data_IF_121648527576
#
_entry.id   IF_121648527576
#
_cell.length_a   1.000
_cell.length_b   1.000
_cell.length_c   1.000
_cell.angle_alpha   90.00
_cell.angle_beta   90.00
_cell.angle_gamma   90.00
#
_symmetry.space_group_name_H-M   'P 1'
#
loop_
_entity.id
_entity.type
_entity.pdbx_description
1 polymer ?
#
# COMPACT_ATOMS: atom_id res chain seq x y z
N UNK A 1 19.40 11.73 19.25
CA UNK A 1 19.17 10.65 20.27
C UNK A 1 18.97 9.57 19.53
N UNK A 2 19.68 8.82 19.67
CA UNK A 2 19.80 7.49 18.20
C UNK A 2 18.77 6.67 19.12
N UNK A 3 17.50 6.69 18.75
CA UNK A 3 16.76 4.99 19.07
C UNK A 3 16.67 4.11 18.40
N UNK A 4 17.75 3.36 17.81
CA UNK A 4 17.74 2.63 17.03
C UNK A 4 18.49 1.18 17.72
N UNK A 5 17.14 0.99 18.80
CA UNK A 5 17.36 0.07 19.82
C UNK A 5 17.58 -1.46 18.51
N UNK A 6 18.75 -2.56 19.31
CA UNK A 6 19.01 -3.22 18.22
C UNK A 6 18.11 -3.76 17.16
N UNK A 7 18.65 -3.96 16.32
CA UNK A 7 17.87 -4.51 15.11
C UNK A 7 17.04 -6.00 15.44
N UNK A 8 16.15 -6.13 15.48
CA UNK A 8 15.72 -7.81 16.10
C UNK A 8 16.12 -8.54 14.91
N UNK A 9 16.65 -9.54 15.30
CA UNK A 9 17.59 -10.75 14.69
C UNK A 9 16.05 -10.67 13.38
N UNK A 10 17.08 -10.65 12.09
CA UNK A 10 16.14 -11.07 10.63
C UNK A 10 15.38 -12.18 10.69
N UNK A 11 14.35 -12.48 10.38
CA UNK A 11 13.97 -13.45 10.48
C UNK A 11 13.90 -13.84 9.20
N UNK A 12 14.70 -15.02 8.33
CA UNK A 12 14.67 -14.74 6.93
C UNK A 12 13.88 -15.94 6.67
N UNK A 13 12.68 -15.77 6.38
CA UNK A 13 11.60 -16.81 5.77
C UNK A 13 10.53 -15.81 4.90
N UNK A 14 9.89 -16.77 4.76
CA UNK A 14 8.69 -16.12 3.74
C UNK A 14 7.83 -15.66 4.83
N UNK A 15 6.79 -14.53 4.54
CA UNK A 15 5.92 -14.48 5.51
C UNK A 15 4.78 -15.40 5.54
N UNK A 16 3.77 -15.16 6.59
CA UNK A 16 2.62 -16.13 6.56
C UNK A 16 1.54 -15.38 5.97
N UNK A 17 0.54 -16.21 5.22
CA UNK A 17 -0.80 -15.91 5.15
C UNK A 17 -1.72 -14.71 5.75
N UNK A 18 -1.45 -14.90 7.43
CA UNK A 18 -2.50 -14.60 7.86
C UNK A 18 -3.82 -15.13 7.95
N UNK A 19 -3.82 -16.50 7.45
CA UNK A 19 -4.95 -17.40 7.46
C UNK A 19 -5.24 -17.77 8.70
N UNK A 20 -5.83 -17.82 9.65
CA UNK A 20 -6.46 -18.38 10.92
C UNK A 20 -7.21 -18.99 11.26
N UNK A 21 -8.22 -18.79 10.15
CA UNK A 21 -9.61 -20.04 10.00
C UNK A 21 -9.17 -21.37 9.48
N UNK A 22 -9.48 -22.29 9.71
CA UNK A 22 -9.45 -23.68 9.01
C UNK A 22 -10.45 -24.14 8.08
N UNK A 23 -9.80 -24.01 6.87
CA UNK A 23 -11.29 -24.56 5.66
C UNK A 23 -11.05 -25.66 5.49
N UNK A 24 -9.73 -26.77 5.39
CA UNK A 24 -9.39 -27.83 5.50
C UNK A 24 -7.75 -28.57 6.64
N UNK A 25 -7.99 -29.34 7.18
CA UNK A 25 -7.19 -30.41 7.88
C UNK A 25 -5.65 -30.30 6.59
N UNK A 26 -4.76 -29.92 7.70
CA UNK A 26 -3.41 -29.57 6.71
C UNK A 26 -3.34 -28.30 5.78
N UNK A 27 -4.23 -27.06 5.97
CA UNK A 27 -4.22 -25.70 5.31
C UNK A 27 -3.07 -24.60 5.84
N UNK A 28 -3.53 -23.51 5.46
CA UNK A 28 -2.48 -22.47 6.25
C UNK A 28 -2.97 -21.92 7.27
N UNK A 29 -4.30 -22.04 7.65
CA UNK A 29 -5.45 -21.81 8.50
C UNK A 29 -4.84 -22.88 10.41
N UNK A 30 -4.36 -24.18 9.52
CA UNK A 30 -3.89 -25.15 10.60
C UNK A 30 -2.62 -25.34 11.29
N UNK A 31 -1.65 -24.79 9.92
CA UNK A 31 -0.37 -25.16 10.33
C UNK A 31 0.49 -23.97 10.19
N UNK A 32 -0.15 -22.45 9.89
CA UNK A 32 0.34 -20.64 9.92
C UNK A 32 1.83 -20.71 9.61
N UNK A 33 1.89 -21.36 8.67
CA UNK A 33 3.49 -21.76 8.32
C UNK A 33 4.19 -20.36 7.73
N UNK A 34 5.22 -20.16 7.74
CA UNK A 34 5.70 -18.61 7.54
C UNK A 34 5.74 -17.67 8.49
N UNK A 35 6.88 -16.37 8.42
CA UNK A 35 6.95 -15.70 9.75
C UNK A 35 5.97 -14.81 9.90
N UNK A 36 5.33 -14.57 11.20
CA UNK A 36 4.18 -13.53 11.60
C UNK A 36 4.79 -12.28 10.70
N UNK A 37 3.75 -11.99 10.01
CA UNK A 37 3.76 -9.73 9.89
C UNK A 37 4.35 -8.76 11.06
N UNK A 38 5.01 -8.37 10.96
CA UNK A 38 5.70 -7.23 12.22
C UNK A 38 5.18 -5.76 11.65
N UNK A 39 4.18 -5.55 12.10
CA UNK A 39 3.95 -3.97 11.79
C UNK A 39 3.79 -2.66 12.86
N UNK A 40 4.39 -2.00 12.77
CA UNK A 40 4.65 -0.66 13.83
C UNK A 40 3.58 0.25 13.01
N UNK A 41 2.83 0.88 13.63
CA UNK A 41 1.82 1.77 13.90
C UNK A 41 2.39 3.20 14.15
N UNK A 42 3.01 4.10 13.54
CA UNK A 42 3.36 4.97 14.11
C UNK A 42 2.27 6.73 13.38
N UNK A 43 1.59 7.10 14.86
CA UNK A 43 0.43 8.52 14.86
C UNK A 43 1.02 9.48 15.74
N UNK A 44 1.74 9.70 16.37
CA UNK A 44 2.30 10.19 17.13
C UNK A 44 3.38 11.48 16.54
N UNK A 45 3.98 12.50 17.26
CA UNK A 45 4.78 13.19 17.50
C UNK A 45 4.73 13.93 15.73
N UNK A 46 5.76 12.90 14.78
CA UNK A 46 6.36 13.44 13.65
C UNK A 46 5.13 13.08 12.44
N UNK A 47 4.92 11.71 12.90
CA UNK A 47 3.59 11.28 12.18
C UNK A 47 2.03 11.42 12.72
N UNK A 48 2.23 12.47 13.30
CA UNK A 48 0.87 13.28 13.35
C UNK A 48 0.22 14.02 12.55
N UNK A 49 -1.28 14.52 12.48
CA UNK A 49 -1.60 15.62 11.70
C UNK A 49 -2.37 14.78 10.11
N UNK A 50 -1.89 15.82 9.31
CA UNK A 50 -2.62 15.47 8.20
C UNK A 50 -1.44 16.33 7.16
N UNK A 51 -1.34 15.95 5.91
CA UNK A 51 -0.62 16.93 5.08
C UNK A 51 -1.14 16.70 3.51
N UNK A 52 -1.21 18.16 3.41
CA UNK A 52 -2.18 18.65 2.05
C UNK A 52 -1.26 18.47 1.08
N UNK A 53 -1.34 17.20 -0.17
CA UNK A 53 -0.90 16.59 -1.25
C UNK A 53 -1.67 17.24 -2.27
N UNK A 54 -0.73 18.15 -3.30
CA UNK A 54 -1.73 19.22 -4.30
C UNK A 54 -0.86 18.71 -5.60
N UNK A 55 -2.23 17.83 -6.15
CA UNK A 55 -2.25 17.67 -7.90
C UNK A 55 -3.24 18.32 -8.46
N UNK A 56 -2.66 18.81 -9.78
CA UNK A 56 -3.36 19.43 -10.68
C UNK A 56 -4.49 20.54 -10.10
N UNK A 57 -3.77 21.00 -9.15
CA UNK A 57 -4.79 22.16 -8.35
C UNK A 57 -6.01 21.57 -7.11
N UNK A 58 -6.25 20.23 -6.83
CA UNK A 58 -6.73 19.53 -6.09
C UNK A 58 -6.22 19.22 -4.78
N UNK A 59 -6.39 19.23 -3.62
CA UNK A 59 -5.76 18.96 -2.57
C UNK A 59 -5.85 17.74 -2.03
N UNK A 60 -5.89 16.89 -1.44
CA UNK A 60 -5.80 15.64 -0.93
C UNK A 60 -5.07 15.68 0.42
N UNK A 61 -5.99 15.63 1.53
CA UNK A 61 -5.80 15.63 2.61
C UNK A 61 -5.22 14.39 3.21
N UNK A 62 -3.71 13.81 3.54
CA UNK A 62 -3.27 12.40 3.54
C UNK A 62 -3.07 12.63 5.04
N UNK A 63 -3.55 11.68 5.70
CA UNK A 63 -3.06 11.54 6.89
C UNK A 63 -1.23 10.98 6.99
N UNK A 64 -0.84 11.43 8.11
CA UNK A 64 0.70 11.50 8.23
C UNK A 64 0.89 9.89 8.72
N UNK A 65 -0.09 9.78 9.29
CA UNK A 65 0.49 8.09 10.09
C UNK A 65 0.97 6.96 9.19
N UNK A 66 1.47 6.57 9.17
CA UNK A 66 2.93 5.68 8.56
C UNK A 66 2.61 3.85 9.01
N UNK A 67 3.06 3.28 8.18
CA UNK A 67 2.93 1.88 8.98
C UNK A 67 4.16 1.33 8.57
N UNK A 68 5.52 0.84 9.60
CA UNK A 68 6.51 0.07 8.92
C UNK A 68 6.30 -1.57 9.37
N UNK A 69 6.47 -2.11 8.24
CA UNK A 69 6.71 -3.34 7.84
C UNK A 69 8.20 -3.71 8.37
N UNK A 70 8.71 -4.24 9.45
CA UNK A 70 9.69 -4.61 10.10
C UNK A 70 10.51 -5.95 10.00
N UNK A 71 9.95 -6.78 8.73
CA UNK A 71 9.95 -7.93 7.93
C UNK A 71 10.45 -7.26 6.68
N UNK A 72 10.37 -6.31 5.98
CA UNK A 72 10.40 -6.37 4.53
C UNK A 72 11.52 -4.82 4.65
N UNK A 73 12.08 -4.20 5.92
CA UNK A 73 12.06 -2.67 6.03
C UNK A 73 11.07 -1.76 4.88
N UNK A 74 10.31 -2.12 5.17
CA UNK A 74 9.40 -1.11 4.51
C UNK A 74 8.53 -0.07 5.12
N UNK A 75 8.27 0.98 4.92
CA UNK A 75 7.56 1.84 5.33
C UNK A 75 6.50 2.24 4.34
N UNK A 76 5.01 2.11 5.01
CA UNK A 76 3.45 2.39 3.85
C UNK A 76 2.85 3.67 4.52
N UNK A 77 2.16 4.48 3.47
CA UNK A 77 1.50 5.53 4.19
C UNK A 77 0.05 4.70 4.54
N UNK A 78 -0.29 4.87 5.88
CA UNK A 78 -1.71 4.56 6.16
C UNK A 78 -2.68 4.37 5.65
N UNK A 79 -3.08 5.38 4.75
CA UNK A 79 -4.34 5.72 3.87
C UNK A 79 -3.89 5.92 2.29
N UNK A 80 -4.95 5.58 1.52
CA UNK A 80 -5.15 5.51 0.29
C UNK A 80 -5.30 7.05 -0.31
N UNK A 81 -4.73 7.42 -1.61
CA UNK A 81 -5.32 8.58 -1.95
C UNK A 81 -6.92 8.77 -1.92
N UNK A 82 -7.58 9.90 -1.71
CA UNK A 82 -8.89 10.03 -1.75
C UNK A 82 -9.67 11.22 -2.25
N UNK A 83 -9.39 12.36 -2.36
CA UNK A 83 -9.34 13.64 -3.08
C UNK A 83 -9.01 14.04 -4.40
N UNK A 84 -8.33 13.60 -5.06
CA UNK A 84 -7.57 14.24 -5.75
C UNK A 84 -8.04 13.04 -7.40
N UNK A 85 -7.71 13.50 -8.57
CA UNK A 85 -7.74 12.32 -9.67
C UNK A 85 -9.03 13.35 -10.27
N UNK A 86 -9.51 12.86 -11.62
CA UNK A 86 -10.37 13.41 -12.70
C UNK A 86 -11.38 13.64 -11.76
N UNK A 87 -12.15 12.93 -10.79
CA UNK A 87 -13.35 13.64 -10.12
C UNK A 87 -13.19 13.50 -8.83
N UNK A 88 -12.11 13.64 -8.51
CA UNK A 88 -11.93 14.09 -6.76
C UNK A 88 -12.50 12.97 -5.80
N UNK A 89 -12.14 12.13 -6.44
CA UNK A 89 -12.37 10.64 -5.48
C UNK A 89 -11.11 9.84 -5.06
N UNK A 90 -9.83 10.29 -5.20
CA UNK A 90 -8.99 9.35 -4.97
C UNK A 90 -8.50 8.57 -6.24
N UNK A 91 -9.39 8.19 -7.28
CA UNK A 91 -8.75 7.23 -8.54
C UNK A 91 -7.64 8.46 -9.09
N UNK A 92 -6.79 7.68 -9.38
CA UNK A 92 -5.77 8.42 -10.92
C UNK A 92 -5.94 7.08 -11.68
N UNK A 93 -5.68 7.82 -12.86
CA UNK A 93 -5.03 6.82 -13.85
C UNK A 93 -3.53 6.41 -13.95
N UNK A 94 -3.35 5.25 -14.00
CA UNK A 94 -1.63 4.47 -14.11
C UNK A 94 -0.62 5.15 -15.20
N UNK A 95 -1.61 5.92 -15.85
CA UNK A 95 -0.45 6.29 -16.73
C UNK A 95 -0.84 8.21 -16.63
N UNK A 96 -0.16 8.75 -16.24
CA UNK A 96 -0.18 10.16 -16.44
C UNK A 96 -1.42 10.91 -17.65
N UNK A 97 -2.67 11.27 -17.45
CA UNK A 97 -3.26 12.06 -18.11
C UNK A 97 -3.02 13.38 -18.24
N UNK A 98 -3.65 13.74 -19.49
CA UNK A 98 -3.82 15.07 -20.32
C UNK A 98 -3.58 16.17 -19.33
N UNK A 99 -4.29 16.03 -17.67
CA UNK A 99 -4.08 17.03 -17.20
C UNK A 99 -3.14 17.10 -16.15
N UNK A 100 -2.09 16.21 -16.38
CA UNK A 100 -0.70 15.59 -15.39
C UNK A 100 -0.91 15.02 -13.96
N UNK A 101 -2.37 14.39 -14.31
CA UNK A 101 -2.99 13.12 -12.72
C UNK A 101 -2.54 11.99 -12.91
N UNK A 102 -2.26 11.30 -12.15
CA UNK A 102 -1.60 9.70 -12.42
C UNK A 102 -0.60 9.19 -10.97
N UNK A 103 -1.00 7.92 -11.28
CA UNK A 103 -0.40 7.55 -10.20
C UNK A 103 1.06 7.85 -9.28
N UNK A 104 1.74 8.45 -10.93
CA UNK A 104 3.47 8.30 -10.43
C UNK A 104 3.27 10.16 -10.41
N UNK A 105 2.90 10.56 -10.88
CA UNK A 105 2.93 12.07 -9.88
C UNK A 105 2.26 12.45 -8.64
N UNK A 106 1.17 11.51 -8.57
CA UNK A 106 0.98 11.73 -7.06
C UNK A 106 2.00 11.07 -5.88
N UNK A 107 2.55 10.46 -6.48
CA UNK A 107 4.06 9.90 -5.22
C UNK A 107 4.82 10.85 -5.70
N UNK A 108 5.46 11.43 -6.66
CA UNK A 108 5.79 12.80 -6.97
C UNK A 108 5.48 14.52 -5.88
N UNK A 109 4.27 14.36 -5.74
CA UNK A 109 3.46 15.60 -5.36
C UNK A 109 3.37 15.24 -3.64
N UNK A 110 3.36 13.73 -3.26
CA UNK A 110 3.54 13.14 -2.18
C UNK A 110 4.97 13.63 -1.29
N UNK A 111 5.65 13.61 -2.33
CA UNK A 111 7.02 14.42 -2.18
C UNK A 111 7.64 15.17 -2.02
N UNK A 112 6.83 16.21 -2.62
CA UNK A 112 6.90 17.46 -2.82
C UNK A 112 6.17 17.92 -1.33
N UNK A 113 5.03 17.63 -1.13
CA UNK A 113 4.45 17.98 0.49
C UNK A 113 5.36 17.44 1.98
N UNK A 114 6.01 16.48 1.34
CA UNK A 114 7.40 16.04 2.56
C UNK A 114 6.09 15.12 3.21
N UNK A 115 5.56 14.23 2.98
CA UNK A 115 4.65 13.74 3.05
C UNK A 115 4.94 12.50 5.06
N UNK A 116 5.05 12.59 6.09
CA UNK A 116 5.38 12.29 6.97
C UNK A 116 6.98 12.60 7.12
N UNK A 117 7.42 13.89 6.94
CA UNK A 117 8.59 14.49 7.13
C UNK A 117 9.62 13.70 5.85
N UNK A 118 9.10 12.85 4.82
CA UNK A 118 9.66 11.95 3.80
C UNK A 118 9.34 12.65 2.45
N UNK A 119 10.70 12.53 1.65
CA UNK A 119 10.61 13.17 0.60
C UNK A 119 10.89 11.49 -0.81
N UNK A 120 10.91 10.37 -0.24
CA UNK A 120 11.45 9.76 -1.04
C UNK A 120 10.18 8.42 -1.20
N UNK A 121 8.87 8.68 -1.05
CA UNK A 121 7.40 7.63 -1.61
C UNK A 121 7.20 7.22 -2.75
N UNK A 122 7.18 6.41 -2.84
CA UNK A 122 7.46 6.14 -4.63
C UNK A 122 5.79 4.72 -4.58
N UNK A 123 5.38 4.52 -5.40
CA UNK A 123 3.93 3.16 -5.55
C UNK A 123 4.73 2.51 -5.60
N UNK A 124 4.23 1.35 -4.74
CA UNK A 124 5.01 -0.08 -4.53
C UNK A 124 5.02 -0.89 -5.97
N UNK A 125 5.62 -1.82 -5.51
CA UNK A 125 5.87 -2.65 -6.75
C UNK A 125 5.09 -3.74 -6.51
N UNK A 126 4.33 -4.79 -7.14
CA UNK A 126 3.36 -5.49 -7.48
C UNK A 126 3.42 -6.29 -6.12
N UNK A 127 4.99 -7.34 -5.61
CA UNK A 127 5.37 -8.08 -4.47
C UNK A 127 5.63 -7.04 -3.03
N UNK A 128 5.65 -5.83 -3.28
CA UNK A 128 5.63 -5.35 -2.42
C UNK A 128 3.79 -4.89 -1.84
N UNK A 129 3.19 -4.63 -2.46
CA UNK A 129 1.92 -4.69 -1.98
C UNK A 129 1.19 -6.14 -1.51
N UNK A 130 1.93 -7.10 -2.28
CA UNK A 130 1.07 -8.63 -2.10
C UNK A 130 1.26 -9.00 -0.67
N UNK A 131 2.70 -8.73 -0.26
CA UNK A 131 3.18 -8.97 1.08
C UNK A 131 2.42 -8.54 2.35
N UNK A 132 1.96 -7.27 2.25
CA UNK A 132 0.86 -6.45 3.15
C UNK A 132 -0.49 -6.92 2.90
N UNK A 133 -1.05 -8.33 2.13
CA UNK A 133 -2.41 -8.78 2.35
C UNK A 133 -2.09 -9.85 3.46
N UNK A 134 -3.18 -10.11 4.09
CA UNK A 134 -3.57 -10.98 4.86
C UNK A 134 -4.77 -11.76 3.78
N UNK A 135 -4.13 -12.93 3.89
CA UNK A 135 -5.35 -13.87 3.08
C UNK A 135 -6.16 -14.31 4.30
N UNK A 136 -7.36 -13.96 4.41
CA UNK A 136 -8.40 -14.70 5.46
C UNK A 136 -9.63 -14.04 4.74
N UNK A 137 -10.38 -15.50 4.70
CA UNK A 137 -11.68 -15.18 3.93
C UNK A 137 -12.75 -13.82 5.27
N UNK A 138 -13.14 -13.18 4.52
CA UNK A 138 -13.97 -13.59 3.08
C UNK A 138 -13.22 -12.78 2.16
N UNK A 139 -12.26 -11.66 2.80
CA UNK A 139 -11.30 -11.24 1.75
C UNK A 139 -9.50 -11.24 2.20
N UNK A 140 -9.04 -10.40 1.29
CA UNK A 140 -7.46 -10.75 0.94
C UNK A 140 -7.40 -9.26 1.34
N UNK A 141 -7.42 -8.77 2.44
CA UNK A 141 -7.31 -7.48 2.64
C UNK A 141 -5.77 -6.94 3.80
N UNK A 142 -5.47 -5.89 3.51
CA UNK A 142 -3.80 -5.85 4.36
C UNK A 142 -4.48 -5.24 5.86
N UNK A 143 -3.51 -5.90 6.99
CA UNK A 143 -4.07 -5.99 8.60
C UNK A 143 -4.82 -4.50 8.65
N UNK A 144 -5.76 -5.42 9.13
CA UNK A 144 -6.92 -4.35 9.58
C UNK A 144 -6.19 -3.82 10.94
N UNK A 145 -5.44 -4.08 11.65
CA UNK A 145 -5.11 -3.05 12.72
C UNK A 145 -3.98 -1.77 12.09
N UNK A 146 -3.04 -2.30 11.48
CA UNK A 146 -1.79 -1.69 10.70
C UNK A 146 -2.52 -0.36 9.74
N UNK A 147 -3.97 -0.78 9.22
CA UNK A 147 -4.48 -0.58 7.74
C UNK A 147 -5.82 -0.52 8.39
N UNK A 148 -6.93 0.57 9.29
CA UNK A 148 -7.89 0.39 9.75
C UNK A 148 -9.09 0.83 9.01
N UNK A 149 -8.74 1.56 8.13
CA UNK A 149 -9.30 2.21 7.27
C UNK A 149 -9.11 1.77 5.46
N UNK A 150 -8.71 0.88 5.43
CA UNK A 150 -8.54 0.25 3.88
C UNK A 150 -9.55 -0.29 3.32
N UNK A 151 -10.18 0.16 2.35
CA UNK A 151 -11.75 -0.06 1.59
C UNK A 151 -11.49 -1.43 1.14
N UNK A 152 -12.47 -2.76 1.12
CA UNK A 152 -13.04 -3.63 0.31
C UNK A 152 -13.13 -3.34 -1.33
N UNK A 153 -12.90 -4.37 -1.59
CA UNK A 153 -13.15 -3.93 -3.16
C UNK A 153 -12.19 -2.77 -4.22
N UNK A 154 -11.42 -1.86 -3.43
CA UNK A 154 -10.90 -1.07 -4.43
C UNK A 154 -9.52 -1.76 -5.04
N UNK A 155 -9.50 -1.67 -6.65
CA UNK A 155 -7.95 -1.57 -7.03
C UNK A 155 -6.90 -0.47 -6.57
N UNK A 156 -6.24 -1.28 -6.13
CA UNK A 156 -5.14 -0.85 -5.74
C UNK A 156 -3.56 -0.72 -6.72
N UNK A 157 -2.92 0.36 -7.08
CA UNK A 157 -1.84 0.84 -8.07
C UNK A 157 -0.62 0.01 -7.45
N UNK A 158 -0.26 -0.68 -8.24
CA UNK A 158 1.42 -1.42 -7.96
C UNK A 158 2.17 -0.32 -9.59
N UNK A 159 3.60 -0.04 -9.24
CA UNK A 159 4.43 0.22 -10.08
C UNK A 159 5.30 -0.86 -11.15
N UNK A 160 4.72 -1.76 -11.11
CA UNK A 160 4.82 -3.49 -11.89
C UNK A 160 4.05 -3.50 -13.08
N UNK A 161 4.40 -3.50 -14.36
CA UNK A 161 3.77 -3.84 -15.86
C UNK A 161 3.65 -5.39 -15.94
N UNK A 162 2.51 -6.07 -16.54
CA UNK A 162 2.37 -7.18 -16.67
C UNK A 162 3.52 -7.51 -18.04
N UNK A 163 4.38 -8.82 -17.86
CA UNK A 163 5.18 -9.01 -18.75
C UNK A 163 4.50 -9.47 -19.81
N UNK A 164 3.41 -9.95 -19.72
CA UNK A 164 2.71 -10.78 -21.22
C UNK A 164 1.78 -9.61 -22.16
N UNK A 165 1.45 -8.32 -21.09
CA UNK A 165 1.06 -7.65 -22.04
C UNK A 165 1.57 -5.89 -21.57
N UNK A 166 2.05 -5.56 -22.22
CA UNK A 166 3.04 -4.19 -21.35
C UNK A 166 1.98 -2.84 -21.50
N UNK A 167 0.49 -3.28 -22.17
CA UNK A 167 -0.30 -1.95 -21.78
C UNK A 167 -1.57 -2.61 -20.34
N UNK A 168 -0.93 -2.97 -19.65
CA UNK A 168 -2.07 -3.54 -18.46
C UNK A 168 -0.47 -3.28 -17.44
N UNK A 169 -0.69 -2.68 -16.42
CA UNK A 169 -0.50 -2.84 -15.20
C UNK A 169 -0.84 -3.81 -14.70
N UNK A 170 0.23 -4.67 -13.45
CA UNK A 170 -0.17 -5.45 -12.63
C UNK A 170 -0.78 -4.41 -11.22
N UNK A 171 -1.89 -5.21 -10.80
CA UNK A 171 -3.42 -4.48 -10.20
C UNK A 171 -3.99 -5.65 -9.37
N UNK A 172 -4.27 -5.16 -7.84
CA UNK A 172 -4.45 -5.58 -7.40
C UNK A 172 -5.59 -5.53 -6.39
N UNK A 173 -7.22 -6.19 -6.59
CA UNK A 173 -8.39 -5.87 -5.44
C UNK A 173 -8.21 -5.95 -4.60
N UNK A 174 -8.43 -5.54 -3.88
CA UNK A 174 -8.10 -5.65 -2.02
C UNK A 174 -9.30 -6.60 -1.37
N UNK A 175 -10.32 -7.04 -2.34
CA UNK A 175 -11.00 -8.17 -1.63
C UNK A 175 -10.92 -9.54 -2.25
N UNK A 176 -10.39 -9.62 -3.47
CA UNK A 176 -10.81 -11.04 -3.94
C UNK A 176 -9.39 -11.86 -4.70
N UNK A 177 -8.48 -11.35 -3.97
CA UNK A 177 -7.28 -12.13 -4.20
C UNK A 177 -6.75 -12.28 -5.79
N UNK A 178 -7.64 -11.81 -6.28
CA UNK A 178 -7.60 -11.85 -7.67
C UNK A 178 -6.93 -10.47 -8.53
N UNK A 179 -5.97 -10.68 -9.26
CA UNK A 179 -5.33 -9.49 -10.40
C UNK A 179 -6.72 -9.28 -11.84
N UNK A 180 -6.78 -8.05 -11.63
CA UNK A 180 -7.75 -7.28 -12.74
C UNK A 180 -7.05 -7.27 -13.78
N UNK A 181 -7.47 -7.88 -14.93
CA UNK A 181 -6.40 -7.57 -16.99
C UNK A 181 -7.23 -6.49 -17.19
N UNK A 182 -6.86 -5.57 -16.14
CA UNK A 182 -7.54 -3.97 -16.42
C UNK A 182 -6.00 -2.47 -17.38
N UNK A 183 -6.25 -2.28 -18.08
CA UNK A 183 -5.57 -1.46 -18.90
C UNK A 183 -5.05 -0.04 -18.20
N UNK A 184 -4.22 0.39 -18.62
CA UNK A 184 -3.39 1.66 -17.83
C UNK A 184 -4.38 2.98 -17.79
N UNK A 185 -5.39 2.69 -18.15
CA UNK A 185 -6.41 3.79 -18.71
C UNK A 185 -7.45 3.82 -17.84
N UNK A 186 -7.59 2.64 -16.26
CA UNK A 186 -7.97 2.49 -15.45
C UNK A 186 -7.95 3.55 -14.35
N UNK A 187 -8.50 4.14 -13.87
CA UNK A 187 -8.32 4.94 -12.29
C UNK A 187 -8.54 3.80 -11.52
N UNK A 188 -7.72 4.32 -10.47
CA UNK A 188 -7.11 3.30 -9.45
C UNK A 188 -6.74 3.93 -7.92
N UNK A 189 -6.82 3.61 -6.86
CA UNK A 189 -6.45 4.40 -5.89
C UNK A 189 -4.84 4.05 -5.76
N UNK A 190 -3.92 4.95 -5.12
CA UNK A 190 -2.35 4.69 -4.53
C UNK A 190 -2.26 4.62 -3.04
N UNK A 191 -1.71 3.57 -2.94
CA UNK A 191 -0.85 3.34 -1.53
C UNK A 191 0.31 3.71 -1.76
N UNK A 192 1.44 4.35 -0.80
CA UNK A 192 3.04 5.04 -1.09
C UNK A 192 3.59 3.89 -0.34
N UNK A 193 4.80 3.64 -0.61
CA UNK A 193 5.67 2.77 0.10
C UNK A 193 6.97 3.59 0.04
N UNK A 194 8.26 3.52 0.83
CA UNK A 194 9.98 3.81 0.92
C UNK A 194 10.26 3.05 1.87
N UNK A 195 11.47 2.47 1.51
CA UNK A 195 12.58 1.80 2.50
C UNK A 195 12.82 2.36 3.86
N UNK A 196 12.72 1.80 4.63
CA UNK A 196 12.77 2.37 6.05
C UNK A 196 14.60 2.33 6.50
#
# INVERSE_FOLDING_TARGET
MNRFASSPAYLNGLPQTGQTTVYVAGDNGTNQTGVPHRYEVLTTGQYSGTTAIVLNGKTDTHSNAVVIDHQYRLMYSQTLSASVGPTSNGLLPWTTNGNGEGVFTYAAAANTASLALYTDWRVPNYIEFLAQQIYQAPSALPNSTAFPSFPSGVVVATSTTQATNTANPMLKISNSGTDPALTKLITIRVLLVRST
#
